data_IF_594876679376
#
_entry.id   IF_594876679376
#
_cell.length_a   1.000
_cell.length_b   1.000
_cell.length_c   1.000
_cell.angle_alpha   90.00
_cell.angle_beta   90.00
_cell.angle_gamma   90.00
#
_symmetry.space_group_name_H-M   'P 1'
#
loop_
_entity.id
_entity.type
_entity.pdbx_description
1 polymer ?
#
# COMPACT_ATOMS: atom_id res chain seq x y z
N UNK A 1 -10.86 13.59 -8.18
CA UNK A 1 -9.55 12.50 -9.02
C UNK A 1 -8.68 11.77 -7.58
N UNK A 2 -8.60 12.32 -6.67
CA UNK A 2 -8.20 11.41 -6.10
C UNK A 2 -8.99 10.01 -5.73
N UNK A 3 -10.16 9.60 -5.39
CA UNK A 3 -11.11 8.34 -5.33
C UNK A 3 -10.69 7.51 -6.72
N UNK A 4 -10.39 8.07 -7.89
CA UNK A 4 -10.13 7.21 -8.84
C UNK A 4 -8.71 6.28 -8.55
N UNK A 5 -7.86 7.60 -8.20
CA UNK A 5 -6.26 7.44 -7.99
C UNK A 5 -6.26 5.70 -7.23
N UNK A 6 -7.10 6.20 -6.05
CA UNK A 6 -7.39 5.14 -4.91
C UNK A 6 -7.98 4.09 -5.38
N UNK A 7 -8.85 4.01 -6.10
CA UNK A 7 -9.46 2.72 -6.90
C UNK A 7 -8.74 2.51 -7.92
N UNK A 8 -8.09 2.71 -8.15
CA UNK A 8 -7.27 1.91 -9.38
C UNK A 8 -5.53 1.35 -8.94
N UNK A 9 -5.59 1.87 -7.69
CA UNK A 9 -4.42 1.14 -6.63
C UNK A 9 -4.94 0.17 -6.33
N UNK A 10 -6.32 -0.18 -5.72
CA UNK A 10 -6.68 -1.01 -5.29
C UNK A 10 -6.82 -1.68 -6.29
N UNK A 11 -7.34 -1.74 -7.46
CA UNK A 11 -7.97 -2.64 -8.27
C UNK A 11 -6.39 -3.73 -8.60
N UNK A 12 -5.27 -2.27 -9.09
CA UNK A 12 -3.83 -3.34 -9.64
C UNK A 12 -3.42 -4.23 -8.34
N UNK A 13 -3.39 -4.07 -7.30
CA UNK A 13 -2.88 -4.64 -5.79
C UNK A 13 -3.44 -5.86 -6.02
N UNK A 14 -5.26 -5.58 -5.89
CA UNK A 14 -5.73 -7.18 -6.21
C UNK A 14 -5.11 -8.07 -7.52
N UNK A 15 -5.02 -7.46 -8.56
CA UNK A 15 -4.91 -8.39 -10.03
C UNK A 15 -3.55 -9.13 -9.39
N UNK A 16 -2.48 -8.13 -9.32
CA UNK A 16 -0.83 -8.58 -8.41
C UNK A 16 -0.81 -10.21 -7.49
N UNK A 17 -1.83 -9.79 -6.63
CA UNK A 17 -2.00 -11.10 -5.13
C UNK A 17 -2.81 -11.45 -6.15
N UNK A 18 -3.66 -11.77 -6.69
CA UNK A 18 -4.17 -12.64 -7.70
C UNK A 18 -3.07 -13.16 -8.88
N UNK A 19 -2.42 -12.93 -9.67
CA UNK A 19 -1.56 -13.12 -10.32
C UNK A 19 -0.47 -14.16 -8.97
N UNK A 20 0.04 -13.65 -8.40
CA UNK A 20 1.17 -13.88 -7.38
C UNK A 20 0.67 -15.75 -6.65
N UNK A 21 -0.92 -16.04 -6.63
CA UNK A 21 -1.51 -17.13 -5.81
C UNK A 21 -1.84 -17.82 -7.19
N UNK A 22 -1.83 -17.42 -8.11
CA UNK A 22 -1.69 -18.29 -9.38
C UNK A 22 -0.75 -18.74 -9.39
N UNK A 23 0.37 -18.11 -9.76
CA UNK A 23 1.64 -18.79 -10.14
C UNK A 23 2.57 -19.41 -8.91
N UNK A 24 2.36 -19.31 -7.82
CA UNK A 24 3.47 -19.39 -6.30
C UNK A 24 1.88 -20.36 -5.18
N UNK A 25 1.07 -20.26 -5.39
CA UNK A 25 0.13 -20.79 -4.67
C UNK A 25 0.39 -20.15 -3.26
N UNK A 26 1.15 -18.77 -2.74
CA UNK A 26 1.14 -17.87 -1.74
C UNK A 26 0.75 -16.49 -2.07
N UNK A 27 0.45 -15.94 -1.30
CA UNK A 27 0.68 -14.75 -1.07
C UNK A 27 1.95 -13.93 -1.44
N UNK A 28 2.27 -12.21 -1.85
CA UNK A 28 3.14 -12.21 -2.38
C UNK A 28 4.20 -11.93 -0.65
N UNK A 29 5.11 -11.98 -1.07
CA UNK A 29 6.02 -12.13 0.36
C UNK A 29 7.75 -11.46 -0.40
N UNK A 30 7.96 -10.52 -0.01
CA UNK A 30 9.62 -9.80 0.29
C UNK A 30 10.02 -10.08 0.67
N UNK A 31 11.70 -10.64 0.31
CA UNK A 31 12.57 -10.59 0.92
C UNK A 31 13.05 -9.54 1.71
N UNK A 32 13.27 -8.64 0.76
CA UNK A 32 13.56 -6.91 1.21
C UNK A 32 12.61 -6.51 2.24
N UNK A 33 11.90 -6.92 2.64
CA UNK A 33 10.93 -6.55 3.86
C UNK A 33 11.31 -7.31 5.09
N UNK A 34 11.95 -8.25 4.86
CA UNK A 34 12.38 -9.07 6.05
C UNK A 34 12.82 -8.47 7.19
N UNK A 35 12.23 -8.67 8.55
CA UNK A 35 13.08 -7.78 9.16
C UNK A 35 12.85 -5.98 9.61
N UNK A 36 11.91 -5.81 8.96
CA UNK A 36 11.45 -4.50 8.62
C UNK A 36 9.78 -4.64 9.42
N UNK A 37 9.80 -3.62 10.31
CA UNK A 37 8.62 -3.60 10.96
C UNK A 37 7.27 -2.36 10.19
N UNK A 38 6.63 -3.12 9.65
CA UNK A 38 5.74 -2.53 8.65
C UNK A 38 4.73 -2.58 9.26
N UNK A 39 3.20 -1.29 9.13
CA UNK A 39 1.70 -1.70 10.05
C UNK A 39 1.02 -1.93 8.85
N UNK A 40 1.75 -2.40 7.77
CA UNK A 40 0.84 -3.20 6.80
C UNK A 40 0.45 -4.88 7.99
N UNK A 41 -0.82 -5.05 8.70
CA UNK A 41 -1.16 -5.75 9.86
C UNK A 41 -0.98 -7.15 8.79
N UNK A 42 -0.32 -7.73 9.56
CA UNK A 42 0.27 -9.72 9.01
C UNK A 42 1.72 -9.51 8.60
N UNK A 43 2.76 -8.71 8.73
CA UNK A 43 4.32 -9.62 9.22
C UNK A 43 4.60 -9.64 10.66
N UNK A 44 3.57 -10.77 10.59
CA UNK A 44 4.53 -11.53 11.89
C UNK A 44 4.67 -12.61 10.87
N UNK A 45 5.84 -13.04 10.29
CA UNK A 45 6.37 -14.28 9.92
C UNK A 45 5.60 -15.13 8.55
N UNK A 46 4.43 -14.52 7.81
CA UNK A 46 3.30 -15.00 6.99
C UNK A 46 3.23 -14.18 5.64
N UNK A 47 2.80 -15.19 4.91
CA UNK A 47 1.94 -14.70 3.46
C UNK A 47 1.18 -13.04 4.07
N UNK A 48 2.03 -11.97 2.95
CA UNK A 48 1.28 -10.76 3.17
C UNK A 48 -0.64 -10.97 3.16
N UNK A 49 -1.37 -10.94 4.08
CA UNK A 49 -2.36 -11.02 4.02
C UNK A 49 -3.70 -9.79 3.48
N UNK A 50 -3.66 -10.35 2.44
CA UNK A 50 -4.61 -9.37 2.09
C UNK A 50 -6.22 -9.86 2.15
N UNK A 51 -6.37 -10.46 3.13
CA UNK A 51 -7.46 -11.19 3.47
C UNK A 51 -8.06 -10.59 4.89
N UNK A 52 -8.48 -9.87 5.37
CA UNK A 52 -9.69 -9.61 6.53
C UNK A 52 -9.17 -8.72 7.50
N UNK A 53 -7.83 -8.53 7.63
CA UNK A 53 -7.48 -7.31 8.89
C UNK A 53 -7.56 -5.50 7.77
N UNK A 54 -8.49 -4.93 8.20
CA UNK A 54 -8.77 -3.42 7.83
C UNK A 54 -6.84 -2.71 8.13
N UNK A 55 -6.02 -3.27 7.28
CA UNK A 55 -4.98 -1.97 7.24
C UNK A 55 -5.40 -0.83 6.93
N UNK A 56 -5.44 -0.06 8.05
CA UNK A 56 -5.47 1.41 8.42
C UNK A 56 -4.45 1.78 8.07
N UNK A 57 -4.27 3.06 7.16
CA UNK A 57 -3.31 3.93 6.96
C UNK A 57 -3.17 5.15 8.34
N UNK A 58 -2.29 4.71 9.12
CA UNK A 58 -2.10 5.71 10.35
C UNK A 58 -1.00 6.59 10.36
N UNK A 59 -2.04 7.66 9.72
CA UNK A 59 -1.15 9.16 9.61
C UNK A 59 -1.64 9.84 9.06
N UNK A 60 -1.14 11.62 8.64
CA UNK A 60 -1.53 12.24 7.60
C UNK A 60 -1.86 11.69 5.99
N UNK A 61 -2.98 11.85 5.80
CA UNK A 61 -3.06 11.17 4.25
C UNK A 61 -2.87 12.44 3.44
N UNK A 62 -1.66 12.86 3.59
CA UNK A 62 -0.55 13.51 2.15
C UNK A 62 0.51 13.18 2.35
N UNK A 63 1.82 14.21 1.60
CA UNK A 63 2.74 14.47 1.79
C UNK A 63 3.37 15.54 2.11
N UNK A 64 2.43 16.54 2.63
CA UNK A 64 3.28 17.83 2.93
C UNK A 64 4.19 17.89 3.83
N UNK A 65 5.06 17.30 4.00
CA UNK A 65 6.25 17.07 4.40
C UNK A 65 7.65 17.29 3.13
N UNK A 66 6.55 16.19 2.37
CA UNK A 66 8.00 16.98 0.87
C UNK A 66 7.97 18.18 0.72
N UNK A 67 6.59 18.65 0.42
CA UNK A 67 5.97 19.77 -0.34
C UNK A 67 6.91 21.06 0.61
N UNK A 68 7.01 20.82 1.84
CA UNK A 68 7.69 21.58 2.56
C UNK A 68 9.16 21.48 3.01
N UNK A 69 9.67 20.58 2.41
CA UNK A 69 10.94 20.62 3.24
C UNK A 69 11.63 21.21 1.10
N UNK A 70 10.97 20.83 0.13
CA UNK A 70 11.37 20.93 -1.02
C UNK A 70 11.23 22.05 -1.49
N UNK A 71 9.91 22.90 -1.02
CA UNK A 71 9.46 24.26 -1.82
C UNK A 71 8.78 23.93 -3.03
N UNK A 72 7.75 23.08 -2.67
CA UNK A 72 7.38 22.70 -4.13
C UNK A 72 5.80 21.84 -3.90
N UNK A 73 4.82 22.28 -5.03
CA UNK A 73 3.64 22.19 -4.62
C UNK A 73 3.35 20.51 -5.68
N UNK A 74 3.10 19.09 -4.76
CA UNK A 74 2.78 17.76 -5.41
C UNK A 74 1.81 17.94 -5.93
N UNK A 75 1.43 17.08 -7.20
CA UNK A 75 0.30 16.75 -7.57
C UNK A 75 -0.59 15.59 -6.61
N UNK A 76 -2.34 16.31 -6.42
CA UNK A 76 -3.19 15.98 -5.57
C UNK A 76 -3.30 13.74 -5.74
N UNK A 77 -3.29 13.43 -6.86
CA UNK A 77 -3.05 12.60 -7.02
C UNK A 77 -1.89 11.55 -5.74
N UNK A 78 -0.57 12.47 -5.89
CA UNK A 78 0.43 11.04 -5.52
C UNK A 78 -0.15 11.58 -4.09
N UNK A 79 -0.41 11.86 -3.60
CA UNK A 79 -0.63 12.33 -1.91
C UNK A 79 -1.87 11.16 -1.57
N UNK A 80 -2.44 10.75 -2.61
CA UNK A 80 -3.45 9.57 -2.65
C UNK A 80 -2.75 8.32 -2.49
N UNK A 81 -1.84 8.39 -3.78
CA UNK A 81 -1.31 7.17 -4.34
C UNK A 81 -0.52 6.85 -3.09
N UNK A 82 -0.02 7.58 -2.15
CA UNK A 82 1.24 7.39 -0.83
C UNK A 82 0.34 6.89 0.36
N UNK A 83 -1.03 7.13 0.71
CA UNK A 83 -1.58 7.33 1.75
C UNK A 83 -2.75 6.62 1.68
N UNK A 84 -3.18 5.94 0.42
CA UNK A 84 -4.40 4.81 0.26
C UNK A 84 -4.14 3.30 0.86
N UNK A 85 -4.52 3.13 1.94
CA UNK A 85 -4.17 1.47 2.03
C UNK A 85 -4.68 0.42 0.89
N UNK A 86 -3.97 -0.38 0.83
CA UNK A 86 -3.81 -0.94 -0.30
C UNK A 86 -4.37 -2.52 -0.34
N UNK A 87 -4.70 -3.39 0.96
CA UNK A 87 -5.43 -4.21 1.75
C UNK A 87 -6.82 -3.93 2.19
N UNK A 88 -7.72 -4.61 1.90
CA UNK A 88 -9.52 -4.02 1.71
C UNK A 88 -10.02 -5.30 2.68
#
# INVERSE_FOLDING_TARGET
MDQQTAAALHAFTQRYCDAWQRDHHSLPRSEELYGIPVSVSGIDHGPMPCFGSRSRFDGEQNVNGVERAMGIVVQQPIHSYYTTPVCR
#
